data_IF_983240342059
#
_entry.id   IF_983240342059
#
_cell.length_a   1.000
_cell.length_b   1.000
_cell.length_c   1.000
_cell.angle_alpha   90.00
_cell.angle_beta   90.00
_cell.angle_gamma   90.00
#
_symmetry.space_group_name_H-M   'P 1'
#
loop_
_entity.id
_entity.type
_entity.pdbx_description
1 polymer ?
#
# COMPACT_ATOMS: atom_id res chain seq x y z
N UNK A 1 12.05 1.29 -6.28
CA UNK A 1 11.24 -0.25 -5.79
C UNK A 1 9.09 0.30 -6.54
N UNK A 2 8.83 -0.16 -6.96
CA UNK A 2 7.22 -0.12 -7.30
C UNK A 2 6.42 -0.82 -7.86
N UNK A 3 5.42 -1.29 -7.71
CA UNK A 3 4.80 -2.15 -7.96
C UNK A 3 3.18 -2.02 -8.83
N UNK A 4 3.18 -2.99 -10.22
CA UNK A 4 1.33 -2.45 -10.42
C UNK A 4 1.18 -4.05 -10.94
N UNK A 5 -0.27 -4.12 -10.87
CA UNK A 5 -1.20 -5.07 -11.15
C UNK A 5 -1.55 -5.34 -12.31
N UNK A 6 -1.89 -5.87 -13.26
CA UNK A 6 -2.10 -6.39 -14.56
C UNK A 6 -3.19 -7.41 -14.49
N UNK A 7 -3.98 -7.34 -15.37
CA UNK A 7 -4.84 -8.99 -15.85
C UNK A 7 -4.97 -8.94 -17.37
N UNK A 8 -4.21 -10.56 -17.75
CA UNK A 8 -4.35 -11.24 -18.98
C UNK A 8 -5.70 -11.11 -19.19
N UNK A 9 -6.52 -10.65 -19.09
CA UNK A 9 -7.92 -11.14 -19.92
C UNK A 9 -8.90 -9.90 -19.48
N UNK A 10 -10.08 -10.83 -18.87
CA UNK A 10 -11.23 -10.05 -18.69
C UNK A 10 -11.21 -9.87 -16.90
N UNK A 11 -10.60 -8.93 -16.32
CA UNK A 11 -10.77 -9.06 -14.85
C UNK A 11 -11.84 -9.50 -14.02
N UNK A 12 -12.05 -10.31 -13.21
CA UNK A 12 -13.57 -10.50 -12.14
C UNK A 12 -14.20 -9.53 -11.63
N UNK A 13 -14.65 -9.30 -11.22
CA UNK A 13 -15.78 -7.92 -10.34
C UNK A 13 -15.29 -7.86 -8.92
N UNK A 14 -14.57 -8.97 -8.52
CA UNK A 14 -13.98 -9.33 -7.12
C UNK A 14 -12.06 -8.78 -7.39
N UNK A 15 -11.64 -9.01 -8.73
CA UNK A 15 -10.32 -8.63 -9.01
C UNK A 15 -9.93 -7.06 -8.95
N UNK A 16 -11.48 -6.12 -9.67
CA UNK A 16 -11.84 -5.02 -9.89
C UNK A 16 -11.84 -4.44 -8.36
N UNK A 17 -12.59 -4.86 -7.55
CA UNK A 17 -12.85 -4.57 -6.09
C UNK A 17 -11.67 -4.61 -5.47
N UNK A 18 -10.79 -5.72 -5.07
CA UNK A 18 -9.49 -5.95 -4.65
C UNK A 18 -8.79 -4.17 -5.35
N UNK A 19 -8.68 -4.21 -6.57
CA UNK A 19 -7.26 -3.30 -7.34
C UNK A 19 -7.85 -1.93 -6.92
N UNK A 20 -9.41 -1.50 -7.08
CA UNK A 20 -10.14 -0.54 -6.81
C UNK A 20 -9.66 -0.02 -5.47
N UNK A 21 -10.30 -0.76 -4.25
CA UNK A 21 -9.61 -0.44 -2.82
C UNK A 21 -7.80 -0.25 -2.94
N UNK A 22 -7.21 -1.13 -2.96
CA UNK A 22 -6.09 -0.74 -3.04
C UNK A 22 -5.24 0.59 -3.52
N UNK A 23 -5.86 0.70 -4.48
CA UNK A 23 -5.54 2.26 -5.40
C UNK A 23 -6.02 3.42 -4.47
N UNK A 24 -7.23 3.24 -3.66
CA UNK A 24 -7.72 4.01 -2.78
C UNK A 24 -6.88 4.44 -1.65
N UNK A 25 -6.57 2.80 -0.94
CA UNK A 25 -5.60 2.74 -0.28
C UNK A 25 -4.45 3.51 0.05
N UNK A 26 -3.59 3.10 -1.32
CA UNK A 26 -1.98 3.45 -1.40
C UNK A 26 -2.94 5.31 -1.74
N UNK A 27 -3.65 5.72 -2.11
CA UNK A 27 -3.60 7.42 -2.13
C UNK A 27 -3.80 7.95 -0.75
N UNK A 28 -4.73 6.83 0.41
CA UNK A 28 -4.68 7.46 1.42
C UNK A 28 -2.97 7.82 2.16
N UNK A 29 -2.77 6.65 1.74
CA UNK A 29 -1.30 6.49 2.54
C UNK A 29 -0.34 7.96 2.36
N UNK A 30 -0.40 7.57 0.97
CA UNK A 30 0.19 9.27 0.13
C UNK A 30 0.04 10.38 1.16
N UNK A 31 -1.38 10.79 0.81
CA UNK A 31 -1.85 11.63 1.64
C UNK A 31 -1.51 12.26 3.05
N UNK A 32 -1.41 10.98 3.57
CA UNK A 32 -0.82 11.09 5.33
C UNK A 32 0.61 11.36 5.30
N UNK A 33 1.34 11.17 4.05
CA UNK A 33 2.89 11.15 4.45
C UNK A 33 3.25 12.80 4.39
N UNK A 34 3.48 13.00 5.40
CA UNK A 34 3.81 14.58 5.88
C UNK A 34 5.29 14.93 6.57
N UNK A 35 5.95 15.78 7.21
CA UNK A 35 6.67 15.91 8.41
C UNK A 35 6.04 15.96 9.32
N UNK A 36 6.09 15.38 10.33
CA UNK A 36 5.87 15.71 11.40
C UNK A 36 4.48 14.06 12.19
N UNK A 37 4.17 13.49 11.02
CA UNK A 37 3.33 12.18 11.02
C UNK A 37 3.99 11.18 11.58
N UNK A 38 3.51 10.20 11.54
CA UNK A 38 4.10 8.65 12.16
C UNK A 38 4.41 7.39 10.66
N UNK A 39 4.98 6.50 10.60
CA UNK A 39 5.15 5.58 10.07
C UNK A 39 3.49 4.94 10.34
N UNK A 40 3.24 4.48 11.52
CA UNK A 40 2.02 4.12 12.45
C UNK A 40 0.88 5.13 11.96
N UNK A 41 0.88 5.71 11.62
CA UNK A 41 -0.25 6.51 11.15
C UNK A 41 -0.65 6.92 10.27
N UNK A 42 0.70 6.74 8.93
CA UNK A 42 0.25 6.22 7.83
C UNK A 42 -0.43 4.88 7.10
N UNK A 43 0.15 3.91 8.35
CA UNK A 43 -0.43 2.47 8.20
C UNK A 43 -1.68 2.90 8.65
N UNK A 44 -2.49 3.51 9.38
CA UNK A 44 -3.51 3.37 9.93
C UNK A 44 -4.39 4.02 8.72
N UNK A 45 -4.18 5.07 8.49
CA UNK A 45 -4.80 5.96 7.73
C UNK A 45 -5.02 4.97 6.02
N UNK A 46 -4.20 3.93 5.48
CA UNK A 46 -4.21 3.14 4.21
C UNK A 46 -5.11 1.89 5.01
N UNK A 47 -4.72 1.29 5.98
CA UNK A 47 -5.51 0.16 6.51
C UNK A 47 -6.99 0.54 6.87
N UNK A 48 -7.60 1.74 6.80
CA UNK A 48 -8.45 1.94 7.48
C UNK A 48 -9.56 1.69 6.20
N UNK A 49 -8.72 2.22 5.27
CA UNK A 49 -9.60 2.52 3.72
C UNK A 49 -9.89 0.49 3.51
N UNK A 50 -8.77 -0.35 3.53
CA UNK A 50 -9.25 -1.99 3.29
C UNK A 50 -10.39 -2.07 4.29
N UNK A 51 -10.31 -1.98 5.25
CA UNK A 51 -11.24 -2.49 6.88
C UNK A 51 -12.56 -1.53 5.80
N UNK A 52 -12.65 -0.74 5.58
CA UNK A 52 -13.79 0.10 5.60
C UNK A 52 -14.82 -0.57 4.49
N UNK A 53 -13.66 -0.78 3.23
CA UNK A 53 -14.25 -2.10 2.11
C UNK A 53 -14.53 -3.48 2.21
N UNK A 54 -14.45 -3.76 3.58
CA UNK A 54 -14.72 -5.25 4.17
C UNK A 54 -13.70 -6.01 4.02
N UNK A 55 -12.02 -5.62 3.59
CA UNK A 55 -11.44 -6.23 3.84
C UNK A 55 -10.27 -6.86 5.12
N UNK A 56 -9.65 -7.67 5.47
CA UNK A 56 -9.05 -8.40 6.45
C UNK A 56 -7.88 -8.43 6.81
N UNK A 57 -7.47 -7.14 7.60
CA UNK A 57 -5.62 -7.07 8.59
C UNK A 57 -5.23 -8.79 8.97
N UNK A 58 -4.60 -9.47 8.27
CA UNK A 58 -3.96 -10.51 9.37
C UNK A 58 -2.74 -10.72 9.66
N UNK A 59 -2.24 -10.59 10.77
CA UNK A 59 -0.89 -10.71 11.32
C UNK A 59 -0.80 -11.79 12.05
N UNK A 60 0.69 -12.47 12.33
CA UNK A 60 0.73 -13.57 13.08
C UNK A 60 0.19 -14.76 13.09
N UNK A 61 -0.10 -15.46 13.76
CA UNK A 61 -1.40 -16.50 13.95
C UNK A 61 -2.81 -16.09 14.11
N UNK A 62 -3.43 -14.83 13.59
CA UNK A 62 -4.63 -14.89 13.32
C UNK A 62 -5.02 -15.89 12.36
N UNK A 63 -6.38 -16.44 12.88
CA UNK A 63 -7.03 -17.22 12.11
C UNK A 63 -7.73 -16.77 11.07
N UNK A 64 -7.43 -17.30 9.93
CA UNK A 64 -7.73 -16.18 8.50
C UNK A 64 -8.49 -17.03 7.37
N UNK A 65 -9.71 -16.99 6.56
CA UNK A 65 -9.94 -18.22 5.74
C UNK A 65 -9.13 -17.30 4.55
N UNK A 66 -8.04 -17.90 4.15
CA UNK A 66 -6.76 -17.49 3.38
C UNK A 66 -7.92 -17.59 1.42
N UNK A 67 -9.00 -18.07 1.42
CA UNK A 67 -9.55 -18.00 -0.18
C UNK A 67 -10.48 -16.19 0.20
N UNK A 68 -10.70 -15.35 1.02
CA UNK A 68 -11.07 -14.31 1.30
C UNK A 68 -9.91 -13.04 1.32
N UNK A 69 -9.96 -12.22 0.18
CA UNK A 69 -9.12 -11.40 0.08
C UNK A 69 -8.22 -10.64 1.63
N UNK A 70 -7.24 -10.44 1.51
CA UNK A 70 -6.82 -9.57 3.16
C UNK A 70 -5.28 -8.91 2.42
N UNK A 71 -4.84 -8.65 3.77
CA UNK A 71 -3.47 -7.74 4.20
C UNK A 71 -2.79 -8.33 5.11
N UNK A 72 -1.29 -8.61 4.90
CA UNK A 72 -0.63 -9.53 6.06
C UNK A 72 0.39 -8.68 6.21
N UNK A 73 0.98 -7.48 5.54
CA UNK A 73 2.16 -6.90 5.73
C UNK A 73 1.73 -5.27 5.86
N UNK A 74 3.54 -4.83 6.19
CA UNK A 74 2.98 -3.03 6.76
C UNK A 74 2.26 -2.58 5.07
N UNK A 75 2.53 -1.07 5.37
CA UNK A 75 1.72 -0.36 3.91
C UNK A 75 3.34 0.01 3.45
N UNK A 76 4.35 -0.03 4.26
CA UNK A 76 5.49 0.69 3.43
C UNK A 76 7.19 0.38 4.29
N UNK A 77 7.95 0.88 3.76
CA UNK A 77 9.11 0.89 4.32
C UNK A 77 10.20 2.39 3.96
N UNK A 78 10.80 2.78 4.50
CA UNK A 78 11.84 3.67 4.54
C UNK A 78 12.60 2.93 2.90
N UNK A 79 13.25 3.72 2.26
CA UNK A 79 14.10 3.83 0.85
C UNK A 79 15.31 4.43 1.05
N UNK A 80 16.44 3.70 0.65
CA UNK A 80 17.98 4.71 0.48
C UNK A 80 18.91 3.69 0.18
N UNK A 81 20.57 3.71 0.77
CA UNK A 81 21.36 2.81 0.61
C UNK A 81 20.87 0.83 0.38
N UNK A 82 19.67 0.62 1.04
CA UNK A 82 19.04 -0.91 1.13
C UNK A 82 17.60 -0.34 0.66
N UNK A 83 17.59 -2.15 0.41
CA UNK A 83 15.88 -1.76 -0.47
C UNK A 83 14.99 -1.06 1.01
N UNK A 84 15.22 -2.04 2.04
CA UNK A 84 14.42 -1.66 3.44
C UNK A 84 15.25 -1.08 4.31
N UNK A 85 14.67 0.15 4.43
CA UNK A 85 15.68 0.93 5.35
C UNK A 85 14.71 1.22 6.98
N UNK A 86 15.41 1.69 8.17
CA UNK A 86 14.41 2.20 9.29
C UNK A 86 13.03 3.09 8.68
N UNK A 87 12.22 2.75 9.82
CA UNK A 87 11.35 3.62 9.67
C UNK A 87 10.49 2.75 8.69
N UNK A 88 9.62 2.03 9.04
CA UNK A 88 8.61 1.29 8.48
C UNK A 88 7.00 2.07 8.85
N UNK A 89 6.45 2.02 7.55
CA UNK A 89 5.05 2.40 7.38
C UNK A 89 4.13 1.40 8.35
N UNK A 90 3.92 1.01 9.25
CA UNK A 90 3.47 -0.12 9.97
C UNK A 90 3.45 0.27 11.92
N UNK A 91 2.33 -0.68 12.20
CA UNK A 91 2.42 -0.22 13.85
C UNK A 91 3.60 -0.24 14.47
N UNK A 92 4.02 0.95 15.71
CA UNK A 92 5.15 1.31 15.75
C UNK A 92 6.06 2.22 15.36
N UNK A 93 5.58 2.46 13.66
CA UNK A 93 6.39 3.46 12.73
C UNK A 93 6.98 4.83 13.52
N UNK A 94 7.72 5.38 13.46
CA UNK A 94 8.10 6.42 14.06
C UNK A 94 8.12 7.87 13.50
N UNK A 95 8.19 8.77 14.13
CA UNK A 95 8.62 9.83 13.12
C UNK A 95 8.86 10.25 12.10
N UNK A 96 8.04 10.57 10.89
CA UNK A 96 8.23 10.56 9.49
C UNK A 96 9.30 12.42 9.41
N UNK A 97 10.04 12.41 8.84
CA UNK A 97 10.94 14.01 8.45
C UNK A 97 11.31 14.64 7.09
N UNK A 98 11.07 15.64 6.91
CA UNK A 98 11.34 15.50 5.22
C UNK A 98 12.33 15.31 4.62
N UNK A 99 12.32 15.06 3.51
CA UNK A 99 13.32 14.84 2.56
C UNK A 99 13.71 12.68 2.84
N UNK A 100 12.88 12.36 3.38
CA UNK A 100 12.64 10.87 3.43
C UNK A 100 11.74 10.02 2.72
N UNK A 101 12.40 8.96 1.92
CA UNK A 101 11.67 8.21 0.69
C UNK A 101 11.31 7.02 1.18
N UNK A 102 9.52 6.73 1.08
CA UNK A 102 9.05 5.72 1.12
C UNK A 102 8.53 4.33 0.58
N UNK A 103 8.48 3.53 0.24
CA UNK A 103 7.05 3.53 -0.43
C UNK A 103 5.89 3.37 0.06
N UNK A 104 4.95 3.13 -0.58
CA UNK A 104 3.45 3.07 -0.12
C UNK A 104 2.59 1.72 -1.07
N UNK A 105 2.61 0.58 -0.09
CA UNK A 105 2.25 -0.47 -1.14
C UNK A 105 1.61 -1.40 -0.49
N UNK A 106 0.23 -1.07 -0.34
CA UNK A 106 -0.93 -1.84 0.26
C UNK A 106 -1.16 -2.78 -1.11
N UNK A 107 -1.67 -3.95 -0.47
CA UNK A 107 -2.04 -4.81 -1.14
C UNK A 107 -2.97 -6.05 -0.64
N UNK A 108 -3.40 -6.73 -1.21
CA UNK A 108 -5.06 -8.37 -1.23
C UNK A 108 -4.87 -9.15 -1.60
N UNK A 109 -4.20 -9.94 -0.98
CA UNK A 109 -4.03 -11.75 -1.07
C UNK A 109 -5.30 -12.54 -0.90
N UNK A 110 -5.26 -13.59 -1.81
CA UNK A 110 -6.19 -14.75 -1.88
C UNK A 110 -5.52 -15.23 -2.62
N UNK A 111 -5.76 -17.01 -1.65
CA UNK A 111 -5.65 -18.41 -2.26
C UNK A 111 -6.30 -18.40 -3.49
N UNK A 112 -7.10 -18.16 -4.03
CA UNK A 112 -8.01 -18.10 -4.53
C UNK A 112 -8.36 -17.26 -6.23
N UNK A 113 -8.00 -16.35 -5.92
CA UNK A 113 -8.14 -14.78 -6.64
C UNK A 113 -7.06 -14.16 -7.03
N UNK A 114 -5.36 -14.85 -5.94
CA UNK A 114 -4.54 -13.94 -6.32
C UNK A 114 -4.05 -13.24 -5.51
N UNK A 115 -3.01 -12.08 -5.84
CA UNK A 115 -2.70 -11.09 -5.58
C UNK A 115 -2.85 -9.65 -6.39
N UNK A 116 -3.21 -8.64 -5.24
CA UNK A 116 -3.29 -7.52 -6.49
C UNK A 116 -2.59 -6.21 -4.81
N UNK A 117 -1.80 -5.35 -5.65
CA UNK A 117 -0.77 -4.44 -5.13
C UNK A 117 -0.27 -3.47 -6.56
N UNK A 118 -0.64 -1.90 -5.84
CA UNK A 118 0.07 -1.40 -6.30
C UNK A 118 0.83 0.13 -5.13
N UNK A 119 1.61 -0.06 -6.02
CA UNK A 119 3.10 0.58 -4.83
C UNK A 119 4.01 1.91 -5.61
N UNK A 120 3.91 2.97 -5.27
CA UNK A 120 4.73 3.84 -5.69
C UNK A 120 6.23 4.46 -4.61
N UNK A 121 7.18 4.85 -5.20
CA UNK A 121 7.77 5.89 -4.12
C UNK A 121 7.74 6.91 -3.86
N UNK A 122 6.99 7.08 -2.64
CA UNK A 122 7.37 9.00 -2.05
C UNK A 122 8.22 9.51 -1.25
N UNK A 123 8.10 11.04 -2.08
CA UNK A 123 9.19 11.67 -1.55
C UNK A 123 8.39 12.58 -0.50
N UNK A 124 8.96 12.61 0.85
CA UNK A 124 8.45 13.49 2.03
C UNK A 124 8.81 14.86 2.07
N UNK A 125 8.12 15.63 1.26
CA UNK A 125 8.14 17.28 1.10
C UNK A 125 8.13 18.40 2.16
N UNK A 126 8.58 19.85 2.24
CA UNK A 126 8.03 20.07 3.38
C UNK A 126 6.95 20.90 3.87
N UNK A 127 6.20 20.63 2.79
CA UNK A 127 4.40 20.72 2.90
C UNK A 127 3.22 19.41 2.34
N UNK A 128 3.88 18.27 2.42
CA UNK A 128 3.38 17.18 1.62
C UNK A 128 4.26 15.89 1.31
N UNK A 129 4.06 15.63 0.12
CA UNK A 129 4.53 14.58 -0.51
C UNK A 129 4.34 14.23 -2.28
N UNK A 130 5.21 13.90 -2.97
CA UNK A 130 6.18 13.77 -4.15
C UNK A 130 5.98 12.30 -4.72
N UNK A 131 5.01 11.95 -5.90
CA UNK A 131 5.24 10.53 -6.02
C UNK A 131 6.38 10.42 -7.04
N UNK A 132 7.27 9.93 -7.01
CA UNK A 132 8.25 9.53 -7.86
C UNK A 132 7.95 8.71 -9.09
N UNK A 133 7.23 7.48 -8.79
CA UNK A 133 6.78 6.59 -9.80
C UNK A 133 5.30 6.95 -10.35
N UNK A 134 4.65 8.13 -11.01
CA UNK A 134 3.53 8.26 -11.63
C UNK A 134 3.01 7.40 -12.39
N UNK A 135 3.09 6.23 -12.65
CA UNK A 135 3.02 5.44 -13.74
C UNK A 135 1.17 4.62 -14.07
N UNK A 136 0.90 4.39 -14.88
CA UNK A 136 -0.47 3.77 -15.45
C UNK A 136 -0.69 2.95 -14.05
N UNK A 137 -2.30 2.89 -13.50
CA UNK A 137 -2.84 1.87 -12.52
C UNK A 137 -3.83 1.54 -13.05
N UNK A 138 -3.72 1.12 -14.25
CA UNK A 138 -5.18 0.42 -14.13
C UNK A 138 -4.87 -1.06 -14.68
N UNK A 139 -5.92 -2.03 -14.40
CA UNK A 139 -5.81 -3.21 -14.60
C UNK A 139 -5.13 -3.74 -16.08
N UNK A 140 -5.96 -2.91 -16.81
CA UNK A 140 -5.04 -3.43 -18.36
C UNK A 140 -3.69 -3.00 -18.84
N UNK A 141 -3.35 -3.80 -19.52
CA UNK A 141 -1.34 -3.19 -19.91
C UNK A 141 -1.83 -1.95 -21.24
N UNK A 142 -1.22 -0.58 -20.42
CA UNK A 142 -1.18 0.35 -21.43
C UNK A 142 -0.08 0.69 -21.82
N UNK A 143 0.67 0.97 -23.12
CA UNK A 143 2.32 1.34 -23.87
C UNK A 143 2.14 2.56 -23.19
#
# INVERSE_FOLDING_TARGET
DMTRTVVNGTPSDEAIRMHTTVCEAKAAGCISLKPGTTGEAVHLATTSVLEKHGFALVRGDTEHDMARPFMSHGTGHGIGLEVHEPILLDHGGSEIFENELFTVEPGLYSSTLGGCRVEDMVLVTANGHEILSPLYEGLDWKD
#
